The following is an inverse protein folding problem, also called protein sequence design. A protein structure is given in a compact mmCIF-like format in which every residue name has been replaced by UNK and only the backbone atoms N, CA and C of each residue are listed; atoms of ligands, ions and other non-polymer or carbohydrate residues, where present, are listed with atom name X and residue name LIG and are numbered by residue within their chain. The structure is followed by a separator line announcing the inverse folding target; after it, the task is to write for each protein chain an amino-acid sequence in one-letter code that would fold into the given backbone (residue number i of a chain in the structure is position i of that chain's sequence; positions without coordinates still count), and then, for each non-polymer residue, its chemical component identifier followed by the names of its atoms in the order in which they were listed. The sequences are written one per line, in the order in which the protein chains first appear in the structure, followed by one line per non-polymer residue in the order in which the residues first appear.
data_IF_998549132180
#
_entry.id   IF_998549132180
#
_cell.length_a   1.000
_cell.length_b   1.000
_cell.length_c   1.000
_cell.angle_alpha   90.00
_cell.angle_beta   90.00
_cell.angle_gamma   90.00
#
_symmetry.space_group_name_H-M   'P 1'
#
loop_
_entity.id
_entity.type
_entity.pdbx_description
1 polymer ?
#
# COMPACT_ATOMS: atom_id res chain seq x y z
N UNK A 1 -14.62 9.29 6.24
CA UNK A 1 -13.80 8.03 5.97
C UNK A 1 -12.54 8.28 4.73
N UNK A 2 -11.62 7.67 5.37
CA UNK A 2 -10.29 7.33 4.37
C UNK A 2 -10.36 6.13 4.61
N UNK A 3 -9.55 5.47 3.18
CA UNK A 3 -9.56 4.20 2.58
C UNK A 3 -7.64 4.73 2.64
N UNK A 4 -6.96 3.66 3.03
CA UNK A 4 -5.69 2.95 3.01
C UNK A 4 -4.91 1.87 2.76
N UNK A 5 -4.15 2.22 1.91
CA UNK A 5 -3.05 0.88 1.07
C UNK A 5 -2.08 1.02 1.47
N UNK A 6 -1.56 -0.78 1.85
CA UNK A 6 -0.40 -0.68 2.28
C UNK A 6 0.33 -1.72 1.39
N UNK A 7 1.59 -0.97 0.57
CA UNK A 7 2.18 -2.52 -0.04
C UNK A 7 3.45 -2.41 0.35
N UNK A 8 3.58 -3.60 1.08
CA UNK A 8 4.26 -4.09 1.80
C UNK A 8 6.13 -4.49 1.11
N UNK A 9 6.79 -4.31 1.89
CA UNK A 9 8.27 -4.79 1.23
C UNK A 9 9.60 -3.16 1.32
N UNK A 10 10.38 -3.21 1.36
CA UNK A 10 11.43 -2.27 1.51
C UNK A 10 11.26 -1.64 0.19
N UNK A 11 10.83 -1.76 -0.99
CA UNK A 11 10.18 -1.04 -2.18
C UNK A 11 8.84 -0.15 -2.16
N UNK A 12 8.24 -0.82 -1.18
CA UNK A 12 6.68 -0.63 -0.99
C UNK A 12 6.46 0.98 -0.89
N UNK A 13 5.63 0.83 -0.25
CA UNK A 13 4.66 2.15 -0.34
C UNK A 13 3.23 2.36 0.25
N UNK A 14 2.90 3.54 0.83
CA UNK A 14 1.56 3.55 1.36
C UNK A 14 0.96 4.77 0.26
N UNK A 15 -0.85 4.50 0.31
CA UNK A 15 -1.34 5.42 -0.33
C UNK A 15 -3.08 5.95 0.66
N UNK A 16 -3.28 6.74 0.48
CA UNK A 16 -4.74 7.10 1.03
C UNK A 16 -5.74 8.11 0.05
N UNK A 17 -7.00 7.25 -0.30
CA UNK A 17 -7.78 8.32 -1.11
C UNK A 17 -9.33 8.24 0.09
N UNK A 18 -9.98 9.29 -0.34
CA UNK A 18 -11.00 9.53 0.44
C UNK A 18 -12.74 8.16 0.07
N UNK A 19 -13.28 8.93 0.48
CA UNK A 19 -14.58 8.37 0.48
C UNK A 19 -15.23 8.59 -1.21
N UNK A 20 -14.80 9.63 -1.73
CA UNK A 20 -15.09 9.91 -3.37
C UNK A 20 -14.21 9.17 -4.32
N UNK A 21 -12.91 8.10 -3.58
CA UNK A 21 -11.50 7.82 -4.38
C UNK A 21 -11.02 8.99 -5.05
N UNK A 22 -11.17 10.28 -4.27
CA UNK A 22 -9.98 11.58 -4.73
C UNK A 22 -9.01 11.11 -3.88
N UNK A 23 -7.80 11.83 -4.88
CA UNK A 23 -6.50 11.55 -3.85
C UNK A 23 -6.11 12.13 -2.67
N UNK A 24 -5.77 11.69 -1.44
CA UNK A 24 -5.21 12.42 0.33
C UNK A 24 -3.55 12.62 -0.08
N UNK A 25 -2.86 11.30 0.19
CA UNK A 25 -1.53 11.85 -0.15
C UNK A 25 -0.90 10.24 -0.25
N UNK A 26 -0.07 10.26 0.00
CA UNK A 26 1.23 8.85 -0.65
C UNK A 26 2.44 8.91 -0.64
N UNK A 27 3.12 7.86 -0.01
CA UNK A 27 4.72 8.15 -0.02
C UNK A 27 5.25 6.67 0.46
N UNK A 28 6.20 6.43 0.18
CA UNK A 28 7.43 5.09 -0.35
C UNK A 28 8.06 4.74 1.50
N UNK A 29 8.11 3.38 1.63
CA UNK A 29 8.19 3.15 2.97
C UNK A 29 9.82 3.35 2.88
N UNK A 30 10.02 4.03 4.17
CA UNK A 30 11.03 4.52 4.51
C UNK A 30 11.81 3.41 4.87
N UNK A 31 13.35 2.96 4.73
CA UNK A 31 13.72 1.81 5.41
C UNK A 31 14.92 1.67 5.40
N UNK A 32 15.84 1.21 6.13
CA UNK A 32 17.38 0.74 6.51
C UNK A 32 17.65 -0.42 5.58
N UNK A 33 18.38 -1.24 5.40
CA UNK A 33 18.92 -2.10 4.50
C UNK A 33 18.35 -3.45 5.39
N UNK A 34 17.81 -2.95 6.86
CA UNK A 34 17.41 -4.42 7.68
C UNK A 34 15.87 -4.45 7.88
N UNK A 35 15.35 -3.05 7.95
CA UNK A 35 13.62 -2.71 8.38
C UNK A 35 13.21 -2.04 7.68
N UNK A 36 11.58 -1.99 7.96
CA UNK A 36 11.00 -0.47 7.81
C UNK A 36 11.26 0.78 9.26
N UNK A 37 11.34 1.72 8.68
CA UNK A 37 11.48 2.72 9.71
C UNK A 37 10.05 3.31 9.93
N UNK A 38 9.05 2.67 10.62
CA UNK A 38 8.07 2.51 10.87
C UNK A 38 7.57 3.61 11.44
N UNK A 39 8.45 4.15 12.60
CA UNK A 39 8.23 5.58 12.87
C UNK A 39 8.17 6.74 11.84
N UNK A 40 9.03 6.66 11.07
CA UNK A 40 8.65 7.90 9.97
C UNK A 40 7.95 7.90 9.48
N UNK A 41 7.31 6.32 8.50
CA UNK A 41 6.06 6.19 7.69
C UNK A 41 4.87 6.45 8.53
N UNK A 42 4.98 6.58 9.75
CA UNK A 42 3.91 6.63 10.36
C UNK A 42 3.42 8.15 10.56
N UNK A 43 4.65 9.20 11.03
CA UNK A 43 4.87 10.71 11.35
C UNK A 43 4.16 10.93 9.81
N UNK A 44 4.86 10.59 8.38
CA UNK A 44 4.37 11.04 7.34
C UNK A 44 2.66 10.80 6.66
N UNK A 45 2.17 9.54 7.60
CA UNK A 45 0.63 9.24 7.19
C UNK A 45 0.04 9.84 7.75
N UNK A 46 0.12 10.67 9.83
CA UNK A 46 -0.37 11.36 10.71
C UNK A 46 -0.85 12.78 10.16
N UNK A 47 0.13 13.16 9.05
CA UNK A 47 -0.31 14.35 8.32
C UNK A 47 -1.27 14.51 7.39
N UNK A 48 -1.88 13.42 6.64
CA UNK A 48 -2.45 13.65 5.47
C UNK A 48 -3.96 12.64 6.74
N UNK A 49 -4.16 12.24 7.30
CA UNK A 49 -4.99 11.80 8.60
C UNK A 49 -6.10 11.93 8.97
N UNK A 50 -6.86 12.13 8.14
CA UNK A 50 -7.96 12.80 8.89
C UNK A 50 -8.73 11.22 9.85
N UNK A 51 -8.23 11.53 11.37
CA UNK A 51 -8.13 10.89 12.26
C UNK A 51 -9.61 9.89 13.02
N UNK A 52 -10.61 10.57 12.15
CA UNK A 52 -11.88 10.03 13.03
C UNK A 52 -12.87 8.98 11.80
N UNK A 53 -12.28 8.63 11.03
CA UNK A 53 -12.84 7.48 10.36
C UNK A 53 -11.94 7.00 8.91
N UNK A 54 -11.35 5.77 9.25
CA UNK A 54 -10.77 5.25 8.37
C UNK A 54 -10.64 4.11 7.96
N UNK A 55 -10.53 3.11 7.19
CA UNK A 55 -10.05 1.35 6.85
C UNK A 55 -8.60 1.72 6.08
N UNK A 56 -8.27 0.45 6.14
CA UNK A 56 -6.87 -0.17 6.25
C UNK A 56 -6.88 -1.19 5.08
N UNK A 57 -6.15 -1.52 4.55
CA UNK A 57 -5.92 -2.55 3.42
C UNK A 57 -4.27 -2.94 3.53
N UNK A 58 -3.91 -3.89 3.70
CA UNK A 58 -2.22 -4.50 3.67
C UNK A 58 -2.34 -5.43 2.89
N UNK A 59 -1.34 -5.37 1.72
CA UNK A 59 -1.21 -6.70 0.72
C UNK A 59 -0.81 -7.69 1.36
N UNK A 60 -1.27 -8.56 1.16
CA UNK A 60 -0.66 -10.23 1.76
C UNK A 60 0.30 -10.68 0.93
N UNK A 61 1.71 -11.25 1.39
CA UNK A 61 3.14 -11.68 0.77
C UNK A 61 3.36 -12.76 1.62
N UNK A 62 3.87 -13.57 1.17
CA UNK A 62 4.43 -14.93 1.66
C UNK A 62 6.03 -15.17 0.43
N UNK A 63 6.29 -16.22 1.35
CA UNK A 63 8.02 -16.55 0.53
C UNK A 63 7.71 -17.61 -0.74
N UNK A 64 8.08 -17.32 -1.78
CA UNK A 64 7.65 -17.98 -2.76
C UNK A 64 8.97 -19.42 -2.92
N UNK A 65 8.26 -20.49 -3.90
CA UNK A 65 9.04 -21.63 -3.63
C UNK A 65 10.41 -21.27 -4.68
N UNK A 66 11.14 -21.89 -3.83
CA UNK A 66 13.04 -21.38 -4.42
C UNK A 66 13.68 -20.00 -4.22
N UNK A 67 12.75 -19.35 -3.32
CA UNK A 67 13.03 -17.91 -2.40
C UNK A 67 14.47 -18.08 -1.49
N UNK A 68 15.30 -17.82 -1.72
CA UNK A 68 16.52 -17.66 -0.74
C UNK A 68 16.10 -17.46 0.88
N UNK A 69 16.60 -18.20 1.68
CA UNK A 69 16.22 -17.58 3.27
C UNK A 69 16.77 -15.99 3.58
N UNK A 70 17.97 -15.76 3.13
CA UNK A 70 17.44 -14.06 3.59
C UNK A 70 16.07 -13.41 2.73
N UNK A 71 16.52 -13.21 1.55
CA UNK A 71 15.32 -12.61 0.51
C UNK A 71 13.63 -13.08 1.40
N UNK A 72 13.55 -14.28 1.76
CA UNK A 72 12.11 -14.92 3.00
C UNK A 72 12.44 -14.12 4.27
N UNK A 73 13.77 -13.86 4.93
CA UNK A 73 13.58 -12.95 5.90
C UNK A 73 13.22 -11.85 6.02
N UNK A 74 13.99 -11.02 5.07
CA UNK A 74 13.34 -9.79 4.51
C UNK A 74 12.15 -9.49 4.47
N UNK A 75 11.43 -10.13 3.67
CA UNK A 75 10.44 -10.16 2.91
C UNK A 75 9.74 -10.21 4.54
N UNK A 76 9.54 -10.87 5.46
CA UNK A 76 8.55 -11.44 7.02
C UNK A 76 9.17 -9.99 7.68
N UNK A 77 10.25 -9.46 7.68
CA UNK A 77 10.36 -8.28 8.46
C UNK A 77 9.14 -6.96 8.03
N UNK A 78 9.77 -7.15 6.48
CA UNK A 78 9.15 -5.81 5.71
C UNK A 78 7.27 -6.19 6.19
N UNK A 79 6.91 -7.39 6.07
CA UNK A 79 5.60 -7.47 6.02
C UNK A 79 5.17 -7.52 7.39
N UNK A 80 5.94 -7.50 8.52
CA UNK A 80 5.53 -7.40 10.10
C UNK A 80 5.46 -5.86 10.41
N UNK A 81 6.22 -5.06 9.83
CA UNK A 81 6.35 -3.79 9.80
C UNK A 81 5.43 -2.97 9.36
N UNK A 82 4.44 -3.26 7.85
CA UNK A 82 3.38 -3.21 7.11
C UNK A 82 2.06 -3.34 8.19
N UNK A 83 1.94 -4.84 8.94
CA UNK A 83 1.13 -4.80 9.86
C UNK A 83 1.27 -4.02 11.12
N UNK A 84 2.12 -4.12 11.84
CA UNK A 84 2.43 -2.94 12.83
C UNK A 84 1.73 -1.18 12.67
N UNK A 85 1.81 -1.09 11.15
CA UNK A 85 1.39 -0.02 10.41
C UNK A 85 -0.35 0.21 10.73
N UNK A 86 -0.20 -0.97 9.96
CA UNK A 86 -1.84 -0.73 9.67
C UNK A 86 -2.73 -0.84 11.66
N UNK A 87 -1.72 -1.30 12.22
CA UNK A 87 -2.55 -1.56 13.67
C UNK A 87 -2.27 -0.40 14.40
N UNK A 88 -1.61 1.10 14.19
CA UNK A 88 -1.43 1.81 14.75
C UNK A 88 -2.52 2.70 14.34
N UNK A 89 -3.53 2.72 13.41
CA UNK A 89 -4.49 3.27 12.49
C UNK A 89 -5.55 3.22 14.01
N UNK A 90 -5.52 2.21 14.61
CA UNK A 90 -6.96 1.86 15.39
C UNK A 90 -8.23 2.17 15.16
N UNK A 91 -8.45 1.36 13.63
CA UNK A 91 -9.58 1.14 12.55
C UNK A 91 -9.60 -0.22 12.52
N UNK A 92 -10.40 -0.33 12.10
CA UNK A 92 -10.85 -2.02 10.95
C UNK A 92 -9.35 -2.01 9.83
N UNK A 93 -8.99 -3.29 9.94
CA UNK A 93 -7.87 -3.43 8.58
C UNK A 93 -7.59 -5.01 8.08
N UNK A 94 -7.58 -4.67 7.05
CA UNK A 94 -7.72 -6.05 6.42
C UNK A 94 -6.20 -6.57 5.41
N UNK A 95 -6.10 -8.10 4.90
CA UNK A 95 -5.43 -8.64 4.07
C UNK A 95 -5.70 -8.79 2.96
N UNK A 96 -5.34 -8.71 1.65
CA UNK A 96 -5.58 -9.10 0.67
C UNK A 96 -4.70 -9.76 -0.66
N UNK A 97 -4.84 -10.46 -1.20
CA UNK A 97 -3.26 -11.34 -1.68
C UNK A 97 -3.75 -10.20 -3.08
N UNK A 98 -2.32 -10.52 -3.57
CA UNK A 98 -1.81 -9.62 -5.06
C UNK A 98 -3.13 -10.17 -6.12
N UNK A 99 -3.75 -11.53 -6.53
CA UNK A 99 -4.58 -11.87 -7.41
C UNK A 99 -5.78 -11.55 -7.08
N UNK A 100 -6.22 -11.35 -5.98
CA UNK A 100 -7.68 -11.40 -5.77
C UNK A 100 -7.72 -9.17 -5.79
N UNK A 101 -7.26 -8.27 -5.11
CA UNK A 101 -7.34 -7.16 -5.85
C UNK A 101 -7.49 -7.09 -7.33
N UNK A 102 -6.09 -7.43 -7.73
CA UNK A 102 -5.82 -7.21 -8.91
C UNK A 102 -6.61 -7.47 -10.21
N UNK A 103 -7.32 -9.24 -9.99
CA UNK A 103 -8.39 -9.50 -10.65
C UNK A 103 -9.46 -8.53 -10.44
N UNK A 104 -10.16 -7.94 -9.23
CA UNK A 104 -10.88 -7.25 -8.69
C UNK A 104 -10.79 -5.84 -9.52
N UNK A 105 -9.64 -5.26 -9.42
CA UNK A 105 -9.81 -4.17 -10.73
C UNK A 105 -9.41 -4.72 -12.45
N UNK A 106 -8.81 -5.79 -12.49
CA UNK A 106 -8.96 -6.39 -14.09
C UNK A 106 -7.84 -5.66 -13.96
N UNK A 107 -6.28 -5.79 -13.38
CA UNK A 107 -5.36 -5.97 -13.56
C UNK A 107 -4.30 -7.13 -13.69
N UNK A 108 -3.71 -7.20 -14.32
CA UNK A 108 -2.54 -8.04 -14.38
C UNK A 108 -1.12 -8.13 -13.19
N UNK A 109 -0.44 -8.80 -13.49
CA UNK A 109 1.55 -8.84 -12.73
C UNK A 109 2.15 -7.72 -13.13
N UNK A 110 1.56 -7.29 -14.12
CA UNK A 110 2.12 -6.32 -15.33
C UNK A 110 2.67 -4.67 -14.36
N UNK A 111 3.23 -4.38 -13.80
CA UNK A 111 3.47 -3.27 -12.67
C UNK A 111 3.55 -2.03 -13.55
N UNK A 112 3.81 -1.73 -14.90
CA UNK A 112 3.22 -0.74 -15.79
C UNK A 112 2.02 -0.78 -15.83
N UNK A 113 1.07 -1.27 -16.16
CA UNK A 113 -0.41 -1.59 -16.26
C UNK A 113 -0.88 -0.97 -14.86
N UNK A 114 -0.57 -1.30 -13.43
CA UNK A 114 -0.87 -0.69 -12.36
C UNK A 114 -0.73 0.77 -12.49
N UNK A 115 0.41 1.22 -12.92
CA UNK A 115 1.31 2.99 -12.74
C UNK A 115 0.26 3.71 -13.73
N UNK A 116 -0.02 2.74 -14.84
CA UNK A 116 -0.89 3.52 -15.90
C UNK A 116 -2.24 3.56 -15.72
N UNK A 117 -2.85 2.82 -14.50
CA UNK A 117 -4.16 2.82 -14.37
C UNK A 117 -4.09 3.76 -13.16
N UNK A 118 -3.05 3.93 -11.91
CA UNK A 118 -2.95 4.71 -11.00
C UNK A 118 -3.00 6.45 -11.23
N UNK A 119 -2.11 6.43 -12.34
CA UNK A 119 -2.24 7.92 -13.22
C UNK A 119 -3.35 8.45 -13.96
N UNK A 120 -4.08 7.17 -14.10
CA UNK A 120 -5.49 7.71 -14.78
C UNK A 120 -6.15 8.28 -13.99
N UNK A 121 -6.35 7.47 -13.06
CA UNK A 121 -7.51 8.14 -11.72
C UNK A 121 -7.12 9.12 -11.07
N UNK A 122 -5.71 9.41 -10.76
CA UNK A 122 -5.43 10.30 -9.73
C UNK A 122 -4.02 10.89 -10.56
N UNK A 123 -4.53 11.89 -11.60
CA UNK A 123 -3.18 13.07 -12.01
C UNK A 123 -2.38 13.67 -11.37
N UNK A 124 -3.20 14.18 -10.23
CA UNK A 124 -2.10 14.57 -8.92
C UNK A 124 -1.28 14.14 -8.27
N UNK A 125 -1.48 12.61 -8.28
CA UNK A 125 -0.61 12.15 -7.62
C UNK A 125 0.49 11.98 -8.33
N UNK A 126 1.95 11.77 -7.22
CA UNK A 126 3.24 11.97 -7.48
C UNK A 126 4.00 10.74 -8.02
N UNK A 127 3.32 10.56 -9.27
CA UNK A 127 3.30 9.03 -9.79
C UNK A 127 4.67 8.81 -10.95
N UNK A 128 5.45 9.92 -11.11
CA UNK A 128 6.31 10.61 -12.30
C UNK A 128 7.41 9.54 -12.55
N UNK A 129 7.59 8.91 -11.43
CA UNK A 129 8.99 7.75 -12.10
C UNK A 129 8.64 6.52 -11.91
N UNK A 130 9.21 6.00 -13.23
CA UNK A 130 9.04 4.15 -13.02
C UNK A 130 9.04 3.68 -11.73
N UNK A 131 9.65 3.62 -10.81
CA UNK A 131 9.85 3.48 -9.26
C UNK A 131 8.61 3.60 -8.78
N UNK A 132 7.08 4.60 -8.76
CA UNK A 132 6.50 4.64 -7.97
C UNK A 132 5.12 3.53 -8.27
N UNK A 133 5.58 2.76 -9.31
CA UNK A 133 4.85 1.98 -8.87
C UNK A 133 4.38 1.42 -7.59
N UNK A 134 4.58 1.08 -6.68
CA UNK A 134 4.59 0.84 -5.03
C UNK A 134 3.61 2.36 -4.74
N UNK A 135 3.75 3.01 -4.54
CA UNK A 135 2.86 4.03 -4.53
C UNK A 135 1.81 4.04 -5.54
N UNK A 136 1.35 3.40 -6.67
CA UNK A 136 0.58 3.35 -7.52
C UNK A 136 -0.36 1.88 -6.97
N UNK A 137 0.41 0.58 -6.44
CA UNK A 137 -0.03 -0.04 -6.10
C UNK A 137 -0.71 0.09 -4.73
N UNK A 138 -0.13 0.85 -3.44
CA UNK A 138 -1.04 1.19 -2.59
C UNK A 138 -2.09 1.81 -3.22
N UNK A 139 -2.48 3.33 -3.58
CA UNK A 139 -3.31 3.88 -4.08
C UNK A 139 -4.31 2.61 -4.64
N UNK A 140 -3.72 2.14 -5.54
CA UNK A 140 -4.69 1.18 -5.98
C UNK A 140 -5.88 -0.14 -5.03
N UNK A 141 -5.00 -0.41 -3.95
CA UNK A 141 -5.47 -1.30 -2.49
C UNK A 141 -6.49 -0.37 -2.01
N UNK A 142 -6.07 0.67 -2.03
CA UNK A 142 -7.06 2.08 -1.17
C UNK A 142 -8.40 1.78 -2.00
N UNK A 143 -8.17 1.70 -3.56
CA UNK A 143 -9.33 2.20 -4.36
C UNK A 143 -10.37 0.57 -4.46
N UNK A 144 -9.10 -0.75 -4.22
CA UNK A 144 -9.98 -1.29 -3.93
C UNK A 144 -10.71 -1.77 -2.68
N UNK A 145 -10.33 -1.17 -1.76
CA UNK A 145 -10.97 -1.53 -0.41
C UNK A 145 -11.92 -0.40 -0.38
N UNK A 146 -12.01 0.35 -0.70
CA UNK A 146 -12.96 1.65 -1.06
C UNK A 146 -14.33 0.80 -2.18
N UNK A 147 -14.33 0.20 -2.92
CA UNK A 147 -15.30 -0.57 -3.63
C UNK A 147 -15.89 -1.54 -3.00
N UNK A 148 -14.84 -2.68 -2.16
CA UNK A 148 -15.51 -3.49 -1.58
C UNK A 148 -16.44 -3.18 -0.18
N UNK A 149 -16.17 -1.78 0.59
CA UNK A 149 -17.19 -1.59 1.81
C UNK A 149 -17.69 0.12 2.03
N UNK A 150 -17.42 0.36 0.57
CA UNK A 150 -18.06 2.41 0.21
C UNK A 150 -19.01 2.09 -0.59
#
# INVERSE_FOLDING_TARGET
MTYVGIDPGFSGAWGMINHRGEYISCGDMHHTDKHIETRLVWAEMLQALDRQDCEVVVESVHSMPGQGVSSSFKFGVAFGGAIALAERFNCPWHLVTPQSWKKSLKLTSDKQQSLDMARQLWPTAPLDRKKDNGRAEALLLAEWLRRQYG
#
